data_IF_552777452477
#
_entry.id   IF_552777452477
#
_cell.length_a   1.000
_cell.length_b   1.000
_cell.length_c   1.000
_cell.angle_alpha   90.00
_cell.angle_beta   90.00
_cell.angle_gamma   90.00
#
_symmetry.space_group_name_H-M   'P 1'
#
loop_
_entity.id
_entity.type
_entity.pdbx_description
1 polymer ?
#
# COMPACT_ATOMS: atom_id res chain seq x y z
N UNK A 1 -83.68 20.02 -45.90
CA UNK A 1 -84.32 18.86 -44.67
C UNK A 1 -83.21 19.22 -43.49
N UNK A 2 -84.06 20.10 -42.47
CA UNK A 2 -83.12 19.97 -41.31
C UNK A 2 -82.01 20.59 -40.87
N UNK A 3 -82.33 21.30 -39.93
CA UNK A 3 -80.90 21.56 -39.52
C UNK A 3 -80.64 21.17 -37.62
N UNK A 4 -79.69 21.02 -37.53
CA UNK A 4 -79.50 20.91 -35.82
C UNK A 4 -78.21 22.42 -35.44
N UNK A 5 -78.43 22.73 -34.50
CA UNK A 5 -78.05 23.74 -33.72
C UNK A 5 -76.69 22.96 -33.15
N UNK A 6 -75.81 23.35 -32.92
CA UNK A 6 -74.80 22.92 -31.81
C UNK A 6 -74.09 24.32 -30.87
N UNK A 7 -74.73 24.76 -30.03
CA UNK A 7 -74.38 25.72 -28.98
C UNK A 7 -72.63 25.95 -28.56
N UNK A 8 -71.82 26.47 -28.95
CA UNK A 8 -70.61 26.37 -28.22
C UNK A 8 -70.56 26.97 -26.60
N UNK A 9 -70.24 26.25 -26.10
CA UNK A 9 -69.70 26.35 -24.49
C UNK A 9 -67.81 27.26 -24.81
N UNK A 10 -67.75 27.83 -24.23
CA UNK A 10 -66.35 28.49 -24.09
C UNK A 10 -65.31 27.64 -23.04
N UNK A 11 -64.58 27.55 -23.14
CA UNK A 11 -63.51 26.73 -22.50
C UNK A 11 -63.16 27.73 -21.63
N UNK A 12 -63.06 27.98 -20.48
CA UNK A 12 -61.91 28.34 -19.25
C UNK A 12 -60.77 27.57 -19.11
N UNK A 13 -59.29 28.22 -19.62
CA UNK A 13 -58.58 27.75 -19.26
C UNK A 13 -57.85 28.16 -17.89
N UNK A 14 -58.31 26.96 -17.01
CA UNK A 14 -57.85 27.10 -15.85
C UNK A 14 -56.36 26.99 -16.06
N UNK A 15 -55.46 28.63 -15.66
CA UNK A 15 -53.84 28.31 -15.53
C UNK A 15 -53.28 27.55 -14.23
N UNK A 16 -53.54 26.67 -13.74
CA UNK A 16 -53.14 26.37 -12.06
C UNK A 16 -51.37 26.86 -12.26
N UNK A 17 -51.29 27.72 -11.20
CA UNK A 17 -49.90 28.40 -10.86
C UNK A 17 -49.13 26.75 -10.06
N UNK A 18 -48.80 26.19 -10.49
CA UNK A 18 -47.72 25.54 -9.60
C UNK A 18 -47.34 26.23 -8.61
N UNK A 19 -46.87 26.67 -7.33
CA UNK A 19 -45.91 26.71 -6.89
C UNK A 19 -44.96 25.97 -6.30
N UNK A 20 -44.19 25.63 -7.31
CA UNK A 20 -43.01 25.05 -6.74
C UNK A 20 -42.24 25.56 -5.48
N UNK A 21 -42.69 25.16 -3.82
CA UNK A 21 -42.03 25.54 -3.02
C UNK A 21 -40.67 24.50 -2.68
N UNK A 22 -39.57 24.90 -3.26
CA UNK A 22 -38.44 24.46 -3.20
C UNK A 22 -37.99 24.83 -1.58
N UNK A 23 -38.40 23.39 -0.59
CA UNK A 23 -37.95 23.55 0.49
C UNK A 23 -36.29 22.58 0.18
N UNK A 24 -35.66 23.80 -0.06
CA UNK A 24 -34.11 23.18 0.38
C UNK A 24 -34.29 21.94 1.78
N UNK A 25 -34.21 20.89 1.46
CA UNK A 25 -33.67 20.02 2.38
C UNK A 25 -32.32 19.92 2.82
N UNK A 26 -32.34 20.88 4.02
CA UNK A 26 -31.75 20.96 4.67
C UNK A 26 -31.08 19.71 5.18
N UNK A 27 -30.40 18.87 4.42
CA UNK A 27 -30.08 17.63 5.35
C UNK A 27 -28.82 18.03 6.06
N UNK A 28 -29.07 17.35 7.57
CA UNK A 28 -28.28 17.93 8.62
C UNK A 28 -27.03 17.08 7.57
N UNK A 29 -25.65 17.58 7.66
CA UNK A 29 -24.44 16.51 7.05
C UNK A 29 -24.20 15.13 7.65
N UNK A 30 -24.73 14.34 7.55
CA UNK A 30 -24.80 12.63 7.79
C UNK A 30 -23.51 13.32 8.34
N UNK A 31 -23.11 12.13 9.09
CA UNK A 31 -21.95 11.55 9.90
C UNK A 31 -21.29 10.23 9.82
N UNK A 32 -19.89 10.13 9.90
CA UNK A 32 -19.70 8.44 9.97
C UNK A 32 -19.02 8.50 11.32
N UNK A 33 -18.76 7.78 12.28
CA UNK A 33 -17.78 7.47 12.83
C UNK A 33 -17.00 6.04 13.00
N UNK A 34 -15.66 6.59 13.17
CA UNK A 34 -14.39 5.72 12.64
C UNK A 34 -13.51 5.75 13.97
N UNK A 35 -13.08 4.94 14.92
CA UNK A 35 -12.30 4.65 15.49
C UNK A 35 -12.44 5.78 16.28
N UNK A 36 -13.86 5.96 16.99
CA UNK A 36 -14.53 7.54 17.98
C UNK A 36 -14.09 8.37 17.32
N UNK A 37 -13.81 8.69 16.13
CA UNK A 37 -13.70 9.85 15.26
C UNK A 37 -15.04 9.99 14.31
N UNK A 38 -15.78 11.33 14.17
CA UNK A 38 -16.97 11.78 14.05
C UNK A 38 -15.83 12.37 12.46
N UNK A 39 -16.77 11.70 11.44
CA UNK A 39 -16.17 12.61 9.69
C UNK A 39 -17.20 13.00 9.50
N UNK A 40 -17.94 14.20 8.61
CA UNK A 40 -18.89 14.35 8.03
C UNK A 40 -18.22 13.60 6.19
N UNK A 41 -19.78 12.91 5.95
CA UNK A 41 -20.17 12.46 4.91
C UNK A 41 -20.27 13.35 4.10
N UNK A 42 -19.89 13.10 2.41
CA UNK A 42 -20.46 13.45 1.36
C UNK A 42 -21.02 12.48 0.28
N UNK A 43 -20.52 13.14 -0.95
CA UNK A 43 -21.38 12.25 -2.26
C UNK A 43 -20.16 11.27 -2.83
N UNK A 44 -18.68 11.63 -2.01
CA UNK A 44 -17.60 10.32 -2.33
C UNK A 44 -18.37 9.48 -1.31
N UNK A 45 -18.57 9.50 -0.21
CA UNK A 45 -18.82 8.17 1.15
C UNK A 45 -19.22 7.60 0.29
N UNK A 46 -18.68 6.05 0.28
CA UNK A 46 -19.27 4.88 -0.31
C UNK A 46 -18.35 3.73 0.54
N UNK A 47 -18.25 3.66 2.19
CA UNK A 47 -18.09 2.66 3.19
C UNK A 47 -19.03 1.83 2.99
N UNK A 48 -19.53 0.52 2.91
CA UNK A 48 -20.45 -0.35 3.31
C UNK A 48 -20.34 -0.98 4.68
N UNK A 49 -21.51 -0.94 5.33
CA UNK A 49 -21.44 -1.66 6.90
C UNK A 49 -20.53 -2.98 7.01
N UNK A 50 -20.65 -3.70 5.95
CA UNK A 50 -19.68 -4.87 5.83
C UNK A 50 -18.28 -4.80 6.24
N UNK A 51 -17.77 -3.87 5.47
CA UNK A 51 -16.53 -2.60 5.97
C UNK A 51 -16.34 -2.42 6.50
N UNK A 52 -16.98 -1.87 7.30
CA UNK A 52 -17.08 -0.92 8.71
C UNK A 52 -17.44 -1.68 10.14
N UNK A 53 -17.53 -2.58 10.18
CA UNK A 53 -17.39 -3.89 10.77
C UNK A 53 -16.02 -4.98 10.41
N UNK A 54 -15.23 -4.34 9.70
CA UNK A 54 -13.93 -5.43 9.47
C UNK A 54 -13.09 -3.93 10.11
N UNK A 55 -12.91 -2.78 9.48
CA UNK A 55 -12.56 -1.72 10.16
C UNK A 55 -11.93 -1.71 11.71
N UNK A 56 -12.60 -2.65 12.36
CA UNK A 56 -12.84 -2.46 13.89
C UNK A 56 -12.83 -4.14 14.49
N UNK A 57 -11.68 -4.85 14.15
CA UNK A 57 -11.53 -6.29 14.93
C UNK A 57 -10.55 -5.58 16.03
N UNK A 58 -10.64 -5.70 16.97
CA UNK A 58 -9.55 -5.45 18.42
C UNK A 58 -9.22 -6.78 19.02
N UNK A 59 -8.00 -7.01 19.37
CA UNK A 59 -6.90 -6.71 18.59
C UNK A 59 -6.90 -7.37 17.04
N UNK A 60 -6.03 -5.88 16.20
CA UNK A 60 -5.89 -6.34 14.69
C UNK A 60 -5.53 -7.76 14.35
N UNK A 61 -5.58 -8.27 13.55
CA UNK A 61 -4.76 -9.44 13.07
C UNK A 61 -3.71 -9.75 13.15
N UNK A 62 -2.56 -9.01 12.78
CA UNK A 62 -0.86 -8.65 12.97
C UNK A 62 -0.67 -8.62 14.55
N UNK A 63 -1.89 -8.03 15.27
CA UNK A 63 -1.18 -8.16 16.40
C UNK A 63 -2.24 -9.26 17.42
N UNK A 64 -3.11 -10.17 16.76
CA UNK A 64 -3.43 -11.29 17.94
C UNK A 64 -3.16 -12.31 17.92
N UNK A 65 -2.66 -12.91 19.54
CA UNK A 65 -2.48 -14.19 20.28
C UNK A 65 -2.60 -14.96 18.73
N UNK A 66 -1.88 -15.94 18.74
CA UNK A 66 -1.89 -17.14 18.27
C UNK A 66 -2.40 -16.67 16.37
N UNK A 67 -2.34 -15.40 16.39
CA UNK A 67 -2.40 -15.79 14.63
C UNK A 67 -1.66 -15.85 13.39
N UNK A 68 -1.60 -16.29 12.64
CA UNK A 68 -0.66 -16.67 11.77
C UNK A 68 0.16 -15.29 10.89
N UNK A 69 -0.80 -14.34 10.61
CA UNK A 69 -0.25 -12.70 10.64
C UNK A 69 0.70 -12.06 11.75
N UNK A 70 0.33 -12.67 13.14
CA UNK A 70 1.21 -12.40 13.97
C UNK A 70 2.44 -12.74 14.17
N UNK A 71 2.38 -14.29 14.14
CA UNK A 71 3.77 -14.81 14.28
C UNK A 71 4.61 -14.36 12.82
N UNK A 72 4.15 -14.45 11.73
CA UNK A 72 4.77 -13.68 10.64
C UNK A 72 5.24 -11.79 10.56
N UNK A 73 4.58 -11.34 11.31
CA UNK A 73 4.75 -10.12 11.94
C UNK A 73 5.96 -10.00 12.83
N UNK A 74 6.13 -11.08 13.85
CA UNK A 74 6.93 -11.04 14.51
C UNK A 74 8.05 -11.73 14.03
N UNK A 75 8.45 -12.33 13.11
CA UNK A 75 9.52 -12.96 12.06
C UNK A 75 9.57 -12.28 11.43
N UNK A 76 9.63 -11.35 10.94
CA UNK A 76 9.80 -10.38 10.08
C UNK A 76 10.85 -9.46 10.77
N UNK A 77 9.86 -8.79 12.02
CA UNK A 77 10.66 -7.72 13.07
C UNK A 77 12.34 -8.31 13.50
N UNK A 78 12.18 -9.28 13.77
CA UNK A 78 13.12 -10.52 14.05
C UNK A 78 14.26 -10.58 13.49
N UNK A 79 14.09 -10.34 11.88
CA UNK A 79 14.88 -10.96 10.84
C UNK A 79 15.54 -9.03 10.80
N UNK A 80 14.84 -8.16 10.57
CA UNK A 80 15.63 -6.72 10.45
C UNK A 80 15.93 -6.23 12.32
N UNK A 81 15.91 -6.76 13.27
CA UNK A 81 16.39 -7.00 14.67
C UNK A 81 16.15 -5.64 15.30
N UNK A 82 16.56 -4.73 16.52
CA UNK A 82 16.32 -3.83 16.85
C UNK A 82 16.72 -2.25 16.84
N UNK A 83 17.48 -2.86 15.28
CA UNK A 83 17.89 -1.20 14.33
C UNK A 83 16.38 -0.85 13.62
N UNK A 84 15.37 -1.15 13.63
CA UNK A 84 14.41 -1.03 12.77
C UNK A 84 13.10 -0.48 14.12
N UNK A 85 12.65 0.71 14.04
CA UNK A 85 11.12 0.90 15.38
C UNK A 85 10.12 0.43 14.20
N UNK A 86 9.59 -0.87 15.39
CA UNK A 86 8.03 -1.37 15.13
C UNK A 86 7.05 -0.49 15.01
N UNK A 87 6.09 0.48 14.36
CA UNK A 87 5.23 0.59 13.91
C UNK A 87 3.99 0.26 14.04
N UNK A 88 3.12 0.62 14.81
CA UNK A 88 1.55 0.32 14.16
C UNK A 88 0.70 1.26 14.12
N UNK A 89 0.46 1.09 13.20
CA UNK A 89 -0.81 2.73 12.21
C UNK A 89 -2.07 3.17 13.45
N UNK A 90 -1.94 3.53 13.89
CA UNK A 90 -2.98 4.19 14.77
C UNK A 90 -4.51 4.02 14.07
N UNK A 91 -4.78 4.70 12.81
CA UNK A 91 -6.06 5.00 12.41
C UNK A 91 -6.13 4.25 11.01
N UNK A 92 -7.13 3.66 10.74
CA UNK A 92 -7.36 3.32 9.33
C UNK A 92 -7.60 4.05 7.87
N UNK A 93 -8.25 5.46 8.97
CA UNK A 93 -8.78 6.75 8.15
C UNK A 93 -7.21 7.27 8.10
N UNK A 94 -6.96 7.95 7.11
CA UNK A 94 -6.06 8.87 6.12
C UNK A 94 -6.83 9.89 5.22
N UNK A 95 -6.19 10.78 4.90
CA UNK A 95 -6.30 11.87 3.88
C UNK A 95 -5.83 11.66 2.50
N UNK A 96 -6.83 11.70 1.84
CA UNK A 96 -6.18 11.46 0.28
C UNK A 96 -5.14 11.96 -0.01
N UNK A 97 -4.88 13.31 0.84
CA UNK A 97 -3.21 13.89 0.35
C UNK A 97 -2.24 12.45 0.80
N UNK A 98 -2.26 12.16 2.00
CA UNK A 98 -1.39 10.70 2.79
C UNK A 98 -1.60 9.70 1.74
N UNK A 99 -2.46 9.35 1.43
CA UNK A 99 -3.00 8.36 0.65
C UNK A 99 -2.26 8.37 -0.73
N UNK A 100 -2.32 9.36 -1.58
CA UNK A 100 -2.05 9.92 -3.00
C UNK A 100 -1.38 10.77 -2.96
N UNK A 101 -1.67 12.15 -2.60
CA UNK A 101 -0.64 13.25 -3.28
C UNK A 101 0.57 12.96 -2.91
N UNK A 102 0.76 13.20 -1.63
CA UNK A 102 2.66 13.11 -1.05
C UNK A 102 3.34 11.74 -1.50
N UNK A 103 2.74 10.83 -2.52
CA UNK A 103 3.40 9.33 -3.23
C UNK A 103 3.25 9.82 -4.39
N UNK A 104 3.04 10.56 -5.01
CA UNK A 104 2.98 11.32 -5.91
C UNK A 104 2.45 10.24 -7.33
N UNK A 105 1.13 10.09 -6.64
CA UNK A 105 -0.10 9.03 -7.16
C UNK A 105 -0.32 10.35 -8.29
N UNK A 106 -0.69 9.97 -9.94
CA UNK A 106 -1.37 10.66 -10.80
C UNK A 106 -2.86 11.53 -10.41
N UNK A 107 -3.37 12.28 -10.70
CA UNK A 107 -4.73 12.82 -10.52
C UNK A 107 -6.00 12.00 -11.11
N UNK A 108 -5.08 11.44 -12.33
CA UNK A 108 -6.25 10.45 -13.23
C UNK A 108 -5.54 9.37 -12.49
N UNK A 109 -4.65 8.38 -11.56
CA UNK A 109 -4.95 6.95 -11.32
C UNK A 109 -6.01 6.28 -10.74
N UNK A 110 -6.12 4.85 -11.37
CA UNK A 110 -7.67 4.39 -11.04
C UNK A 110 -7.39 4.25 -9.74
N UNK A 111 -6.62 3.96 -8.95
CA UNK A 111 -6.75 3.74 -7.63
C UNK A 111 -7.20 4.79 -6.68
N UNK A 112 -7.73 6.04 -7.68
CA UNK A 112 -8.43 7.24 -7.21
C UNK A 112 -9.92 7.05 -7.10
N UNK A 113 -10.38 6.17 -7.93
CA UNK A 113 -11.82 6.29 -8.30
C UNK A 113 -12.69 5.38 -6.94
N UNK A 114 -13.60 6.05 -6.77
CA UNK A 114 -14.57 5.44 -5.95
C UNK A 114 -14.86 4.14 -6.45
N UNK A 115 -14.91 3.23 -7.12
CA UNK A 115 -14.49 1.83 -7.75
C UNK A 115 -14.24 1.30 -6.99
N UNK A 116 -12.52 1.90 -6.66
CA UNK A 116 -11.24 1.16 -6.23
C UNK A 116 -10.85 1.45 -4.47
N UNK A 117 -11.08 2.59 -4.17
CA UNK A 117 -11.25 3.16 -2.77
C UNK A 117 -12.15 3.21 -1.85
N UNK A 118 -12.52 3.14 -0.58
CA UNK A 118 -13.00 3.17 0.31
C UNK A 118 -12.87 4.94 0.95
N UNK A 119 -13.83 5.57 0.13
CA UNK A 119 -14.18 7.29 0.97
C UNK A 119 -14.98 6.89 2.17
N UNK A 120 -14.45 7.83 2.91
CA UNK A 120 -14.81 8.68 4.33
C UNK A 120 -16.05 9.33 3.62
N UNK A 121 -15.38 10.63 2.93
CA UNK A 121 -15.01 11.86 2.22
C UNK A 121 -14.37 12.03 0.83
N UNK A 122 -14.91 13.35 0.83
CA UNK A 122 -13.62 13.80 -0.65
C UNK A 122 -12.34 13.90 -0.03
N UNK A 123 -11.87 13.97 1.45
CA UNK A 123 -10.75 14.38 2.05
C UNK A 123 -9.97 12.95 2.54
N UNK A 124 -10.90 12.28 2.73
CA UNK A 124 -10.32 11.63 3.65
C UNK A 124 -10.51 9.40 3.11
N UNK A 125 -10.18 8.80 3.34
CA UNK A 125 -10.71 7.45 2.76
C UNK A 125 -9.45 6.78 3.55
N UNK A 126 -10.04 5.47 3.75
CA UNK A 126 -9.62 4.26 4.37
C UNK A 126 -8.08 3.91 3.79
N UNK A 127 -7.39 3.47 4.34
CA UNK A 127 -5.87 3.40 3.36
C UNK A 127 -5.56 2.37 2.54
N UNK A 128 -5.31 2.24 1.30
CA UNK A 128 -5.06 1.74 0.48
C UNK A 128 -3.56 0.75 0.38
N UNK A 129 -2.93 1.63 0.92
CA UNK A 129 -1.87 0.69 1.27
C UNK A 129 -0.63 1.52 2.41
N UNK A 130 -0.10 0.57 2.77
CA UNK A 130 0.68 1.19 3.99
C UNK A 130 1.80 2.40 3.80
N UNK A 131 2.09 2.64 2.97
CA UNK A 131 2.73 3.86 2.14
C UNK A 131 2.22 5.14 2.30
N UNK A 132 0.77 5.32 2.94
CA UNK A 132 -0.19 6.21 2.85
C UNK A 132 0.70 6.72 4.66
N UNK A 133 1.52 6.16 5.30
CA UNK A 133 1.66 6.60 6.36
C UNK A 133 3.57 6.94 6.30
N UNK A 134 4.24 6.54 5.52
CA UNK A 134 5.66 7.22 5.08
C UNK A 134 6.25 8.17 5.05
N UNK A 135 5.22 9.40 4.91
CA UNK A 135 5.90 10.54 4.80
C UNK A 135 5.91 10.95 7.01
N UNK A 136 4.15 10.49 6.99
CA UNK A 136 4.60 10.86 8.07
C UNK A 136 5.47 10.34 9.55
N UNK A 137 5.81 9.20 8.67
CA UNK A 137 6.85 8.28 9.65
C UNK A 137 8.27 8.56 9.75
N UNK A 138 8.71 9.59 8.30
CA UNK A 138 10.25 9.98 8.00
C UNK A 138 10.10 11.62 8.49
N UNK A 139 9.03 12.36 8.90
CA UNK A 139 8.51 13.86 9.01
C UNK A 139 8.44 13.22 10.57
N UNK A 140 8.16 12.43 11.57
CA UNK A 140 8.64 11.91 13.38
C UNK A 140 10.03 11.38 13.14
N UNK A 141 10.95 11.60 12.38
CA UNK A 141 12.61 11.42 12.71
C UNK A 141 12.42 9.84 12.63
N UNK A 142 12.12 8.70 12.16
CA UNK A 142 12.03 7.72 12.20
C UNK A 142 13.53 7.23 11.06
N UNK A 143 14.39 6.59 11.27
CA UNK A 143 15.21 6.71 9.76
C UNK A 143 14.70 5.46 9.45
N UNK A 144 14.87 4.03 10.56
CA UNK A 144 14.77 2.78 10.03
C UNK A 144 13.44 2.11 10.95
N UNK A 145 12.29 2.26 9.78
CA UNK A 145 11.36 1.49 10.30
C UNK A 145 10.46 0.40 9.95
N UNK A 146 9.01 -0.28 10.85
CA UNK A 146 9.04 -1.51 10.22
C UNK A 146 7.13 -0.99 10.48
N UNK A 147 5.86 -1.29 9.31
CA UNK A 147 4.66 -0.34 10.16
C UNK A 147 3.98 -1.73 9.25
N UNK A 148 3.21 -2.60 10.50
CA UNK A 148 1.79 -3.30 10.04
C UNK A 148 0.69 -2.60 9.95
N UNK A 149 -0.47 -2.75 9.08
CA UNK A 149 -1.39 -2.49 9.09
C UNK A 149 -2.30 -3.25 8.03
N UNK A 150 -3.65 -2.97 8.67
CA UNK A 150 -4.88 -3.55 7.80
C UNK A 150 -4.89 -2.81 6.35
N UNK A 151 -4.97 -2.69 5.24
CA UNK A 151 -5.45 -2.52 4.18
C UNK A 151 -6.59 -2.49 3.47
N UNK A 152 -6.99 -1.25 2.80
CA UNK A 152 -8.33 -1.93 2.34
C UNK A 152 -8.72 -1.17 0.60
N UNK A 153 -8.71 -2.16 -0.25
CA UNK A 153 -9.72 -1.28 -1.41
C UNK A 153 -10.62 -2.58 -1.99
N UNK A 154 -11.43 -1.80 -2.77
CA UNK A 154 -12.66 -1.73 -3.08
C UNK A 154 -12.38 -2.74 -4.17
N UNK A 155 -11.78 -4.19 -4.20
CA UNK A 155 -11.84 -4.87 -5.18
C UNK A 155 -13.01 -6.15 -5.13
N UNK A 156 -13.01 -6.77 -6.40
CA UNK A 156 -14.16 -7.57 -6.06
C UNK A 156 -13.17 -8.77 -5.21
N UNK A 157 -14.14 -10.10 -4.60
CA UNK A 157 -13.92 -11.18 -3.87
C UNK A 157 -13.49 -12.37 -5.15
N UNK A 158 -12.43 -12.78 -5.21
CA UNK A 158 -12.34 -14.36 -5.77
C UNK A 158 -11.32 -14.32 -5.27
N UNK A 159 -10.66 -15.50 -5.44
CA UNK A 159 -9.39 -17.06 -4.88
C UNK A 159 -8.41 -16.07 -4.18
N UNK A 160 -8.08 -14.82 -5.14
CA UNK A 160 -6.76 -13.98 -4.78
C UNK A 160 -6.87 -12.71 -4.23
N UNK A 161 -8.08 -12.13 -4.16
CA UNK A 161 -8.89 -10.68 -3.64
C UNK A 161 -9.64 -10.92 -2.81
N UNK A 162 -9.44 -10.19 -1.44
CA UNK A 162 -10.27 -9.65 -0.68
C UNK A 162 -10.25 -7.72 0.13
N UNK A 163 -11.71 -7.73 0.39
CA UNK A 163 -11.41 -5.97 0.00
C UNK A 163 -10.63 -5.73 1.53
N UNK A 164 -10.49 -6.45 2.51
CA UNK A 164 -9.45 -5.91 3.97
C UNK A 164 -7.76 -7.13 3.67
N UNK A 165 -7.09 -6.52 3.53
CA UNK A 165 -6.03 -7.78 3.80
C UNK A 165 -4.71 -6.93 4.96
N UNK A 166 -3.47 -7.45 5.05
CA UNK A 166 -2.62 -6.72 5.53
C UNK A 166 -1.45 -6.98 5.10
N UNK A 167 -0.33 -5.03 4.93
CA UNK A 167 0.04 -5.15 4.71
C UNK A 167 1.58 -4.65 5.67
N UNK A 168 2.95 -5.49 5.79
CA UNK A 168 4.09 -4.68 6.43
C UNK A 168 4.81 -4.15 5.51
N UNK A 169 4.77 -3.03 5.57
CA UNK A 169 6.19 -1.98 4.75
C UNK A 169 7.31 -1.90 5.69
N UNK A 170 8.70 -1.43 5.40
CA UNK A 170 9.97 -1.21 5.87
C UNK A 170 10.53 -0.14 5.29
N UNK A 171 11.24 1.27 5.76
CA UNK A 171 12.01 2.07 5.24
C UNK A 171 13.12 1.99 5.74
N UNK A 172 14.39 2.42 5.23
CA UNK A 172 15.88 3.22 5.52
C UNK A 172 16.23 4.01 5.00
N UNK A 173 16.70 5.12 5.67
CA UNK A 173 16.99 6.41 5.62
C UNK A 173 18.38 5.86 6.16
N UNK A 174 19.88 6.47 5.21
CA UNK A 174 20.96 7.43 5.56
C UNK A 174 21.57 8.54 5.54
N UNK A 175 22.28 9.34 6.29
CA UNK A 175 23.48 9.79 6.04
C UNK A 175 24.28 9.82 5.22
N UNK A 176 24.97 10.42 3.92
CA UNK A 176 25.88 10.84 3.51
C UNK A 176 27.02 9.70 4.53
N UNK A 177 27.23 10.63 5.33
CA UNK A 177 28.49 10.02 6.15
C UNK A 177 28.54 8.44 6.55
N UNK A 178 26.92 7.51 6.47
CA UNK A 178 27.12 6.36 6.46
C UNK A 178 27.51 5.27 5.56
N UNK A 179 28.02 5.84 4.58
CA UNK A 179 28.55 5.35 3.35
C UNK A 179 29.49 5.40 3.25
N UNK A 180 30.58 4.78 2.30
CA UNK A 180 31.92 4.47 1.80
C UNK A 180 32.48 3.00 2.35
N UNK A 181 33.62 3.18 1.96
CA UNK A 181 34.41 1.75 2.33
C UNK A 181 34.41 1.55 3.89
N UNK A 182 34.22 2.19 4.39
CA UNK A 182 34.17 1.64 6.05
C UNK A 182 32.94 2.16 6.78
N UNK A 183 31.78 2.84 6.12
CA UNK A 183 30.87 3.17 6.68
C UNK A 183 29.67 1.71 7.37
N UNK A 184 28.78 2.17 8.03
CA UNK A 184 27.75 1.19 8.09
C UNK A 184 27.05 0.32 7.37
N UNK A 185 26.34 1.20 6.55
CA UNK A 185 25.68 0.77 5.24
C UNK A 185 26.94 -0.57 4.67
N UNK A 186 28.35 -0.08 4.34
CA UNK A 186 28.55 -1.21 3.66
C UNK A 186 28.71 -2.61 4.41
N UNK A 187 29.10 -2.45 5.45
CA UNK A 187 29.73 -3.73 6.59
C UNK A 187 28.34 -4.57 6.47
N UNK A 188 27.35 -3.58 6.90
CA UNK A 188 25.85 -4.05 6.44
C UNK A 188 25.58 -5.29 4.94
N UNK A 189 25.72 -4.51 4.51
CA UNK A 189 25.28 -4.88 2.84
C UNK A 189 26.74 -6.90 2.80
N UNK A 190 27.80 -5.87 3.32
CA UNK A 190 28.82 -7.15 3.16
C UNK A 190 28.71 -8.71 3.81
N UNK A 191 27.87 -8.17 4.86
CA UNK A 191 27.84 -9.44 6.52
C UNK A 191 26.32 -9.71 5.93
N UNK A 192 25.47 -9.38 5.35
CA UNK A 192 24.21 -10.28 4.58
C UNK A 192 24.27 -10.76 3.44
N UNK A 193 25.48 -10.55 2.17
CA UNK A 193 25.49 -10.96 1.18
C UNK A 193 26.40 -12.23 1.68
N UNK A 194 27.02 -12.05 2.61
CA UNK A 194 28.54 -13.57 2.73
C UNK A 194 27.59 -14.78 3.70
N UNK A 195 26.46 -14.57 4.24
CA UNK A 195 25.48 -15.27 4.89
C UNK A 195 24.77 -15.89 3.80
N UNK A 196 24.31 -14.88 2.77
CA UNK A 196 22.99 -15.13 1.36
C UNK A 196 24.47 -16.06 0.47
N UNK A 197 25.65 -15.82 0.44
CA UNK A 197 26.46 -16.90 -0.25
C UNK A 197 26.27 -18.15 0.32
N UNK A 198 26.78 -18.27 1.91
CA UNK A 198 26.64 -19.22 2.34
C UNK A 198 25.41 -20.52 2.59
N UNK A 199 24.12 -19.24 2.05
CA UNK A 199 22.50 -20.35 2.20
C UNK A 199 22.27 -21.06 1.22
N UNK A 200 22.86 -20.94 0.10
CA UNK A 200 22.52 -22.06 -1.90
C UNK A 200 21.44 -21.47 -1.70
N UNK A 201 21.07 -20.65 -1.89
CA UNK A 201 19.65 -19.92 -2.20
C UNK A 201 20.19 -18.77 -3.94
N UNK A 202 19.40 -19.49 -4.67
CA UNK A 202 19.64 -19.34 -6.49
C UNK A 202 18.96 -17.44 -6.39
N UNK A 203 19.60 -16.45 -6.52
CA UNK A 203 18.96 -15.10 -6.88
C UNK A 203 19.11 -14.72 -8.74
N UNK A 204 17.67 -15.03 -8.84
CA UNK A 204 17.94 -14.54 -10.30
C UNK A 204 17.73 -12.54 -10.30
N UNK A 205 18.62 -12.50 -10.42
CA UNK A 205 18.30 -10.35 -10.78
C UNK A 205 19.22 -10.04 -12.10
N UNK A 206 18.62 -10.15 -13.16
CA UNK A 206 19.27 -10.02 -14.66
C UNK A 206 18.80 -8.39 -14.28
N UNK A 207 18.50 -7.54 -13.69
CA UNK A 207 18.00 -6.32 -13.70
C UNK A 207 19.04 -5.58 -14.01
N UNK A 208 19.74 -4.97 -14.83
CA UNK A 208 20.67 -4.06 -15.28
C UNK A 208 19.90 -2.11 -14.93
N UNK A 209 20.18 -2.00 -13.94
CA UNK A 209 20.20 -0.64 -13.21
C UNK A 209 20.55 0.10 -14.09
N UNK A 210 21.65 0.29 -14.93
CA UNK A 210 22.51 1.31 -15.55
C UNK A 210 21.61 1.66 -17.07
N UNK A 211 20.53 0.66 -17.24
CA UNK A 211 19.50 0.83 -18.50
C UNK A 211 18.26 1.43 -17.75
N UNK A 212 17.94 0.91 -16.68
CA UNK A 212 16.77 1.12 -15.67
C UNK A 212 16.16 2.50 -16.37
N UNK A 213 15.51 2.88 -16.81
CA UNK A 213 14.50 4.14 -16.99
C UNK A 213 14.20 4.29 -15.92
N UNK A 214 14.36 5.04 -15.01
CA UNK A 214 13.77 5.44 -13.48
C UNK A 214 14.68 5.45 -12.52
N UNK A 215 15.93 5.88 -12.83
CA UNK A 215 16.58 6.72 -11.73
C UNK A 215 16.44 7.54 -11.78
N UNK A 216 16.43 8.10 -9.92
CA UNK A 216 16.04 9.35 -10.13
C UNK A 216 17.68 10.55 -10.23
N UNK A 217 17.33 11.66 -11.13
CA UNK A 217 18.71 12.33 -11.40
C UNK A 217 19.49 12.79 -9.97
N UNK A 218 18.97 13.01 -9.46
CA UNK A 218 18.92 13.51 -7.93
C UNK A 218 20.51 12.45 -7.36
N UNK A 219 19.75 11.31 -7.03
CA UNK A 219 20.60 10.43 -6.51
C UNK A 219 22.10 9.93 -7.10
N UNK A 220 21.58 9.28 -8.74
CA UNK A 220 23.20 9.19 -9.21
C UNK A 220 23.44 10.06 -9.79
N UNK A 221 23.38 10.94 -10.40
CA UNK A 221 24.20 12.52 -10.37
C UNK A 221 24.79 13.05 -9.34
N UNK A 222 24.75 13.07 -8.03
CA UNK A 222 25.07 13.74 -7.20
C UNK A 222 26.22 12.42 -6.24
N UNK A 223 25.10 11.51 -6.14
CA UNK A 223 26.24 10.70 -5.29
C UNK A 223 25.69 9.07 -6.06
N UNK A 224 26.47 9.03 -6.99
CA UNK A 224 26.27 7.58 -7.45
C UNK A 224 26.48 6.27 -6.68
N UNK A 225 27.73 6.17 -6.07
CA UNK A 225 28.36 4.88 -5.03
C UNK A 225 27.02 4.79 -3.82
N UNK A 226 26.98 5.79 -3.58
CA UNK A 226 25.99 6.04 -2.16
C UNK A 226 24.51 5.50 -2.75
N UNK A 227 23.83 5.46 -3.95
CA UNK A 227 22.91 5.43 -4.30
C UNK A 227 23.07 3.34 -4.41
N UNK A 228 23.80 3.64 -5.43
CA UNK A 228 24.32 1.63 -5.45
C UNK A 228 24.47 0.56 -4.65
N UNK A 229 25.24 1.59 -3.54
CA UNK A 229 25.45 0.29 -2.12
C UNK A 229 24.06 0.83 -1.75
N UNK A 230 23.09 1.51 -1.46
CA UNK A 230 21.79 1.82 -0.83
C UNK A 230 20.98 0.70 -1.67
N UNK A 231 20.84 0.68 -2.99
CA UNK A 231 20.37 -0.67 -3.91
C UNK A 231 20.80 -1.64 -3.21
N UNK A 232 22.16 -1.85 -3.16
CA UNK A 232 22.92 -3.40 -3.21
C UNK A 232 22.30 -3.83 -1.47
N UNK A 233 22.54 -2.68 -0.18
CA UNK A 233 21.82 -2.99 0.74
C UNK A 233 20.38 -3.40 0.65
N UNK A 234 19.51 -2.67 0.15
CA UNK A 234 18.21 -3.24 -0.01
C UNK A 234 17.91 -4.49 -0.60
N UNK A 235 18.96 -5.15 -1.74
CA UNK A 235 18.90 -6.40 -2.25
C UNK A 235 19.24 -7.50 -1.23
N UNK A 236 20.19 -7.00 -0.31
CA UNK A 236 20.71 -7.86 0.32
C UNK A 236 19.72 -8.08 1.68
N UNK A 237 19.21 -7.17 2.31
CA UNK A 237 18.12 -7.06 3.15
C UNK A 237 16.96 -8.17 2.94
N UNK A 238 16.38 -7.83 1.80
CA UNK A 238 15.31 -8.76 1.26
C UNK A 238 15.36 -10.11 0.94
N UNK A 239 16.21 -10.12 -0.12
CA UNK A 239 16.82 -11.39 -0.15
C UNK A 239 17.14 -12.40 1.61
N UNK A 240 17.74 -11.66 2.19
CA UNK A 240 17.71 -12.35 3.65
C UNK A 240 16.78 -12.49 4.44
N UNK A 241 15.40 -11.61 4.21
CA UNK A 241 14.36 -12.04 4.68
C UNK A 241 13.69 -12.63 3.81
N UNK A 242 13.65 -13.11 2.92
CA UNK A 242 13.06 -14.34 1.89
C UNK A 242 13.57 -15.57 2.29
N UNK A 243 14.91 -15.82 2.50
CA UNK A 243 15.59 -16.76 3.00
C UNK A 243 15.01 -17.23 4.70
N UNK A 244 15.14 -15.97 5.31
CA UNK A 244 14.56 -16.23 6.75
C UNK A 244 13.11 -17.01 6.88
N UNK A 245 12.58 -16.41 6.18
CA UNK A 245 11.00 -16.98 6.19
C UNK A 245 10.62 -18.01 5.56
N UNK A 246 11.65 -18.56 4.35
CA UNK A 246 11.18 -19.66 3.24
C UNK A 246 12.23 -20.66 3.87
N UNK A 247 13.42 -20.57 4.58
CA UNK A 247 14.52 -21.33 4.61
C UNK A 247 14.05 -22.81 5.55
N UNK A 248 12.90 -22.50 6.21
CA UNK A 248 12.70 -23.99 7.24
C UNK A 248 11.38 -25.39 6.57
N UNK A 249 10.60 -24.36 5.81
CA UNK A 249 9.93 -24.85 4.79
C UNK A 249 10.31 -25.21 3.45
N UNK A 250 11.03 -24.83 3.27
CA UNK A 250 12.27 -25.56 1.84
C UNK A 250 12.86 -26.46 2.57
N UNK A 251 13.82 -26.54 3.74
CA UNK A 251 14.22 -27.85 3.79
C UNK A 251 13.56 -29.11 4.33
N UNK A 252 12.05 -28.62 4.64
CA UNK A 252 11.29 -29.79 4.93
C UNK A 252 10.55 -30.24 3.51
N UNK A 253 10.61 -29.22 1.90
CA UNK A 253 10.10 -30.02 0.70
C UNK A 253 11.41 -29.97 0.25
N UNK A 254 12.62 -30.01 0.45
CA UNK A 254 13.87 -30.08 0.10
C UNK A 254 14.41 -31.55 0.13
N UNK A 255 13.57 -32.20 -0.15
CA UNK A 255 14.02 -33.86 -0.18
C UNK A 255 14.44 -33.87 -1.54
N UNK A 256 14.33 -33.18 -2.61
CA UNK A 256 14.72 -32.55 -4.10
C UNK A 256 16.32 -32.38 -4.23
N UNK A 257 16.52 -31.89 -3.05
CA UNK A 257 18.04 -31.08 -3.22
C UNK A 257 18.01 -29.74 -3.98
N UNK A 258 17.03 -29.35 -4.06
CA UNK A 258 16.59 -28.00 -5.30
C UNK A 258 16.65 -26.92 -4.37
N UNK A 259 17.37 -25.89 -4.89
CA UNK A 259 17.83 -24.30 -4.45
C UNK A 259 16.39 -23.48 -3.88
N UNK A 260 16.31 -22.90 -2.96
CA UNK A 260 15.22 -21.93 -2.75
C UNK A 260 15.68 -20.95 -4.32
N UNK A 261 14.77 -20.48 -4.78
CA UNK A 261 14.91 -19.92 -6.25
C UNK A 261 13.75 -18.43 -5.58
N UNK A 262 15.12 -17.23 -5.70
CA UNK A 262 14.75 -15.88 -6.10
C UNK A 262 14.64 -15.11 -6.74
N UNK A 263 13.70 -14.28 -7.77
CA UNK A 263 13.61 -13.70 -9.21
C UNK A 263 13.52 -11.85 -8.44
N UNK A 264 14.48 -10.84 -9.16
CA UNK A 264 13.48 -9.84 -9.18
C UNK A 264 13.56 -9.14 -10.44
N UNK A 265 12.44 -8.56 -10.52
CA UNK A 265 11.63 -8.28 -11.50
C UNK A 265 11.98 -6.48 -11.98
N UNK A 266 11.79 -5.98 -12.72
CA UNK A 266 11.26 -4.49 -13.09
C UNK A 266 9.96 -4.19 -12.65
N UNK A 267 9.34 -3.41 -12.04
CA UNK A 267 8.66 -2.85 -11.76
C UNK A 267 8.01 -1.34 -11.76
N UNK A 268 6.91 -0.62 -11.58
CA UNK A 268 6.79 0.34 -11.25
C UNK A 268 5.77 1.01 -10.55
N UNK A 269 6.35 2.09 -9.23
CA UNK A 269 5.59 2.33 -8.61
C UNK A 269 5.75 4.02 -8.28
N UNK A 270 4.34 4.63 -7.97
CA UNK A 270 4.19 5.78 -8.02
C UNK A 270 5.61 6.47 -7.51
N UNK A 271 6.01 6.17 -5.44
CA UNK A 271 7.04 6.76 -5.11
C UNK A 271 8.00 6.04 -5.01
N UNK A 272 8.83 5.46 -5.55
CA UNK A 272 9.94 4.55 -5.88
C UNK A 272 10.57 4.91 -7.15
N UNK A 273 12.07 4.70 -7.28
CA UNK A 273 12.64 4.63 -8.79
C UNK A 273 14.31 4.77 -8.05
N UNK A 274 14.68 3.37 -8.60
CA UNK A 274 13.83 2.68 -9.36
C UNK A 274 12.74 1.42 -8.69
N UNK A 275 12.05 0.89 -9.44
CA UNK A 275 10.75 -0.05 -8.30
C UNK A 275 11.37 -1.67 -9.34
N UNK A 276 10.97 -2.76 -7.87
CA UNK A 276 11.01 -3.86 -8.03
C UNK A 276 9.83 -4.52 -7.63
N UNK A 277 9.78 -5.91 -7.88
CA UNK A 277 9.29 -7.00 -7.37
C UNK A 277 10.03 -8.07 -6.92
N UNK A 278 9.73 -8.70 -6.20
CA UNK A 278 10.55 -9.80 -5.95
C UNK A 278 9.50 -10.92 -5.89
N UNK A 279 9.95 -12.50 -6.41
CA UNK A 279 9.24 -13.16 -6.55
C UNK A 279 10.17 -14.70 -5.96
N UNK A 280 9.31 -15.45 -5.21
CA UNK A 280 9.65 -17.03 -4.88
C UNK A 280 9.08 -17.57 -5.71
N UNK A 281 10.13 -19.03 -6.24
CA UNK A 281 9.54 -20.56 -6.51
C UNK A 281 8.84 -20.91 -5.76
N UNK A 282 7.42 -21.08 -5.37
CA UNK A 282 7.12 -22.03 -4.61
C UNK A 282 5.64 -22.99 -5.13
N UNK A 283 5.37 -24.32 -5.04
CA UNK A 283 4.78 -24.88 -5.61
C UNK A 283 4.44 -24.80 -6.78
N UNK A 284 6.00 -25.18 -7.74
CA UNK A 284 5.61 -25.19 -8.92
C UNK A 284 5.05 -24.22 -9.80
N UNK A 285 5.08 -22.56 -9.49
CA UNK A 285 4.84 -21.35 -9.39
C UNK A 285 5.77 -20.10 -8.77
N UNK A 286 6.12 -19.18 -9.47
CA UNK A 286 6.48 -18.01 -9.37
C UNK A 286 5.40 -17.63 -8.24
N UNK A 287 5.90 -17.12 -6.81
CA UNK A 287 4.73 -16.05 -5.99
C UNK A 287 5.57 -14.98 -5.64
N UNK A 288 4.78 -13.48 -5.64
CA UNK A 288 5.37 -12.28 -5.50
C UNK A 288 5.26 -12.50 -3.91
N UNK A 289 6.23 -11.92 -3.33
CA UNK A 289 6.51 -11.71 -1.90
C UNK A 289 6.13 -10.20 -1.61
N UNK A 290 7.02 -9.26 -2.32
CA UNK A 290 6.79 -8.12 -1.90
C UNK A 290 7.53 -7.08 -3.33
N UNK A 291 6.91 -5.48 -3.54
CA UNK A 291 7.31 -4.60 -3.85
C UNK A 291 8.28 -3.62 -3.26
N UNK A 292 9.18 -3.07 -3.85
CA UNK A 292 10.22 -2.37 -3.73
C UNK A 292 11.40 -1.44 -4.34
N UNK A 293 11.73 -0.50 -3.51
CA UNK A 293 12.49 0.56 -4.44
C UNK A 293 13.21 1.30 -3.33
N UNK A 294 14.24 2.59 -4.54
CA UNK A 294 14.34 3.37 -4.06
C UNK A 294 13.02 4.79 -3.90
N UNK A 295 12.86 5.29 -2.63
CA UNK A 295 12.28 6.17 -2.23
C UNK A 295 12.65 7.22 -3.05
N UNK A 296 11.26 8.22 -3.82
CA UNK A 296 11.46 9.37 -4.40
C UNK A 296 10.91 10.74 -3.30
N UNK A 297 12.27 11.55 -3.81
CA UNK A 297 12.64 13.00 -2.99
C UNK A 297 11.55 13.70 -3.47
#
# INVERSE_FOLDING_TARGET
PRALRALGRPLACYIRTIHASSRACSQEPSSLVVHGVTYATDDYTNIPSSIMSRVFPSPQLPYREHHPLKILREEIERVFGQKYSAIRAPSPVVTTKLNFDDLGFPANHPGRKPSDTYYVNRATCLRTHTSAHEVSTFRHGYKRWLLTADVFRRDEIDSSHYPVFHQMEGASVWGLDEFGSNGIVERECAAMEEKLRASGMEIHDDVNIAEADGWQDTHLRKHPEAANLALRHLKASLNTLVFALFKKRWAEEAQSGEPLRVRWIPATFPFTAPSFEVEVWFRGKWLEILGTGIVKQ
#
